data_IF_931575863585
#
_entry.id   IF_931575863585
#
_cell.length_a   1.000
_cell.length_b   1.000
_cell.length_c   1.000
_cell.angle_alpha   90.00
_cell.angle_beta   90.00
_cell.angle_gamma   90.00
#
_symmetry.space_group_name_H-M   'P 1'
#
loop_
_entity.id
_entity.type
_entity.pdbx_description
1 polymer ?
#
# COMPACT_ATOMS: atom_id res chain seq x y z
N UNK A 1 -41.76 -92.51 -39.92
CA UNK A 1 -42.80 -93.16 -41.09
C UNK A 1 -43.24 -91.41 -41.54
N UNK A 2 -43.75 -91.51 -43.00
CA UNK A 2 -44.27 -90.33 -43.68
C UNK A 2 -43.72 -88.58 -43.15
N UNK A 3 -43.28 -88.16 -43.90
CA UNK A 3 -43.76 -87.74 -45.30
C UNK A 3 -45.10 -86.70 -45.28
N UNK A 4 -44.54 -85.42 -46.14
CA UNK A 4 -43.61 -85.23 -47.35
C UNK A 4 -44.58 -83.95 -47.97
N UNK A 5 -43.73 -82.85 -48.05
CA UNK A 5 -43.98 -81.51 -49.30
C UNK A 5 -45.36 -80.62 -48.64
N UNK A 6 -45.52 -79.33 -49.08
CA UNK A 6 -44.64 -78.18 -50.09
C UNK A 6 -44.42 -77.29 -49.32
N UNK A 7 -44.08 -75.53 -49.57
CA UNK A 7 -43.96 -75.47 -51.08
C UNK A 7 -42.79 -73.96 -51.06
N UNK A 8 -42.55 -74.05 -52.31
CA UNK A 8 -41.86 -72.40 -52.81
C UNK A 8 -41.97 -71.01 -52.16
N UNK A 9 -41.12 -69.83 -52.61
CA UNK A 9 -40.01 -68.94 -52.89
C UNK A 9 -39.81 -67.77 -52.63
N UNK A 10 -38.62 -67.05 -52.15
CA UNK A 10 -37.84 -67.10 -53.56
C UNK A 10 -36.34 -66.66 -53.26
N UNK A 11 -35.61 -66.40 -54.14
CA UNK A 11 -33.90 -66.12 -54.37
C UNK A 11 -33.90 -65.21 -55.36
N UNK A 12 -33.41 -64.47 -56.02
CA UNK A 12 -31.44 -64.40 -56.12
C UNK A 12 -30.23 -63.45 -55.83
N UNK A 13 -28.93 -63.65 -55.82
CA UNK A 13 -27.83 -63.88 -56.23
C UNK A 13 -27.69 -61.72 -56.57
N UNK A 14 -26.19 -60.96 -56.02
CA UNK A 14 -24.71 -61.93 -56.25
C UNK A 14 -24.33 -60.83 -57.46
N UNK A 15 -22.93 -60.12 -56.69
CA UNK A 15 -21.90 -59.45 -57.42
C UNK A 15 -21.03 -58.93 -56.93
N UNK A 16 -19.58 -59.73 -56.31
CA UNK A 16 -18.16 -59.54 -57.38
C UNK A 16 -17.26 -58.72 -57.58
N UNK A 17 -16.09 -59.28 -57.07
CA UNK A 17 -14.92 -58.16 -57.14
C UNK A 17 -14.55 -56.85 -57.55
N UNK A 18 -14.14 -56.11 -57.27
CA UNK A 18 -12.55 -56.11 -56.63
C UNK A 18 -10.98 -55.91 -57.69
N UNK A 19 -10.54 -55.05 -57.38
CA UNK A 19 -9.48 -54.07 -57.68
C UNK A 19 -8.19 -53.16 -56.74
N UNK A 20 -7.27 -53.80 -56.77
CA UNK A 20 -6.36 -53.06 -56.12
C UNK A 20 -5.45 -51.85 -56.41
N UNK A 21 -4.56 -51.49 -55.84
CA UNK A 21 -3.36 -50.72 -56.50
C UNK A 21 -2.68 -49.28 -56.21
N UNK A 22 -1.74 -48.83 -55.48
CA UNK A 22 -0.54 -48.25 -55.21
C UNK A 22 -1.22 -46.68 -54.67
N UNK A 23 -0.07 -46.12 -53.80
CA UNK A 23 1.01 -45.04 -53.80
C UNK A 23 0.73 -44.41 -53.03
N UNK A 24 1.86 -44.41 -52.09
CA UNK A 24 3.46 -43.73 -51.83
C UNK A 24 3.73 -43.68 -50.36
N UNK A 25 5.36 -43.16 -50.99
CA UNK A 25 6.49 -43.61 -50.46
C UNK A 25 6.84 -42.34 -48.82
N UNK A 26 7.13 -42.90 -47.94
CA UNK A 26 8.68 -42.14 -47.53
C UNK A 26 9.05 -43.24 -46.04
N UNK A 27 10.38 -43.39 -46.20
CA UNK A 27 11.29 -44.02 -45.18
C UNK A 27 11.92 -43.07 -44.19
N UNK A 28 12.31 -43.87 -43.29
CA UNK A 28 13.58 -43.46 -42.33
C UNK A 28 13.59 -41.71 -41.71
N UNK A 29 14.04 -42.08 -40.35
CA UNK A 29 14.84 -41.57 -38.82
C UNK A 29 15.03 -42.55 -37.98
N UNK A 30 15.91 -42.67 -37.27
CA UNK A 30 16.45 -43.68 -36.38
C UNK A 30 16.46 -42.42 -35.17
N UNK A 31 15.71 -42.98 -34.01
CA UNK A 31 15.58 -42.19 -33.06
C UNK A 31 15.99 -42.56 -32.10
N UNK A 32 16.98 -41.99 -31.17
CA UNK A 32 17.77 -42.48 -30.35
C UNK A 32 17.41 -43.14 -28.82
N UNK A 33 17.30 -44.18 -27.92
CA UNK A 33 17.04 -43.78 -26.24
C UNK A 33 17.84 -42.93 -25.89
N UNK A 34 17.28 -41.48 -26.29
CA UNK A 34 17.62 -40.64 -25.01
C UNK A 34 16.88 -41.00 -23.85
N UNK A 35 18.14 -41.16 -22.70
CA UNK A 35 17.81 -41.11 -21.35
C UNK A 35 17.66 -39.30 -21.41
N UNK A 36 16.97 -39.40 -21.22
CA UNK A 36 16.93 -38.10 -20.61
C UNK A 36 16.76 -37.53 -19.00
N UNK A 37 17.79 -37.15 -18.25
CA UNK A 37 18.32 -36.57 -17.19
C UNK A 37 17.93 -35.16 -17.70
N UNK A 38 16.87 -35.19 -17.40
CA UNK A 38 15.73 -33.96 -16.38
C UNK A 38 17.16 -33.70 -15.57
N UNK A 39 17.81 -32.87 -15.58
CA UNK A 39 18.81 -31.89 -14.84
C UNK A 39 17.47 -30.69 -14.61
N UNK A 40 16.91 -31.02 -13.69
CA UNK A 40 15.92 -30.08 -13.21
C UNK A 40 16.54 -28.98 -12.60
N UNK A 41 17.53 -28.06 -12.74
CA UNK A 41 18.12 -26.84 -12.15
C UNK A 41 16.50 -25.56 -11.81
N UNK A 42 16.59 -26.07 -10.43
CA UNK A 42 16.04 -25.41 -9.34
C UNK A 42 17.16 -23.72 -9.35
N UNK A 43 16.27 -23.09 -10.49
CA UNK A 43 16.78 -21.51 -9.76
C UNK A 43 16.35 -21.06 -8.30
N UNK A 44 16.44 -20.92 -7.41
CA UNK A 44 15.63 -20.87 -6.24
C UNK A 44 16.25 -19.17 -6.60
N UNK A 45 14.93 -18.36 -6.21
CA UNK A 45 14.56 -17.31 -6.63
C UNK A 45 14.80 -16.53 -5.46
N UNK A 46 16.04 -15.68 -5.47
CA UNK A 46 16.34 -15.29 -4.58
C UNK A 46 17.27 -15.47 -2.94
N UNK A 47 18.25 -15.97 -2.38
CA UNK A 47 18.62 -16.69 -1.26
C UNK A 47 18.56 -15.32 -0.42
N UNK A 48 18.32 -14.17 -0.65
CA UNK A 48 17.46 -13.24 0.21
C UNK A 48 15.59 -13.03 0.16
N UNK A 49 15.40 -13.86 -0.79
CA UNK A 49 13.95 -13.34 -1.18
C UNK A 49 13.63 -12.49 -2.53
N UNK A 50 12.71 -12.10 -2.94
CA UNK A 50 12.45 -11.82 -4.31
C UNK A 50 11.42 -10.65 -3.70
N UNK A 51 12.00 -9.42 -3.72
CA UNK A 51 11.74 -8.08 -3.69
C UNK A 51 12.62 -7.14 -3.32
N UNK A 52 12.76 -5.31 -3.07
CA UNK A 52 13.65 -4.73 -3.19
C UNK A 52 14.48 -5.18 -1.36
N UNK A 53 15.75 -5.21 -1.52
CA UNK A 53 16.33 -5.24 -0.54
C UNK A 53 16.79 -4.08 0.28
N UNK A 54 16.22 -2.84 -0.37
CA UNK A 54 16.18 -1.58 0.34
C UNK A 54 14.97 -1.65 1.09
N UNK A 55 14.72 -0.69 2.68
CA UNK A 55 13.80 -0.47 3.54
C UNK A 55 13.06 1.13 2.68
N UNK A 56 11.66 0.53 2.56
CA UNK A 56 10.74 1.77 1.76
C UNK A 56 10.16 2.53 3.17
N UNK A 57 10.30 3.82 3.56
CA UNK A 57 10.40 4.11 4.83
C UNK A 57 10.38 5.94 4.36
N UNK A 58 9.02 6.67 5.47
CA UNK A 58 8.77 7.93 5.70
C UNK A 58 9.48 8.38 7.05
N UNK A 59 9.96 9.30 6.52
CA UNK A 59 10.35 9.82 8.27
C UNK A 59 9.81 11.40 8.26
N UNK A 60 9.59 11.92 9.57
CA UNK A 60 9.69 13.11 10.17
C UNK A 60 10.99 13.73 10.58
N UNK A 61 10.85 15.34 10.87
CA UNK A 61 11.93 16.03 11.41
C UNK A 61 11.64 16.82 12.74
N UNK A 62 12.06 16.42 13.88
CA UNK A 62 11.80 16.88 14.71
C UNK A 62 13.02 17.39 15.37
N UNK A 63 13.13 18.69 15.68
CA UNK A 63 14.71 18.83 16.50
C UNK A 63 15.62 18.88 16.16
N UNK A 64 15.68 18.62 14.62
CA UNK A 64 17.15 18.16 13.64
C UNK A 64 17.40 17.14 13.50
N UNK A 65 16.41 16.22 14.02
CA UNK A 65 16.30 14.51 13.88
C UNK A 65 15.26 14.07 13.06
N UNK A 66 16.32 12.69 12.74
CA UNK A 66 14.79 11.95 11.67
C UNK A 66 13.87 11.07 13.07
N UNK A 67 13.03 11.58 12.75
CA UNK A 67 11.49 10.32 13.66
C UNK A 67 10.90 9.25 12.54
N UNK A 68 10.97 8.26 12.98
CA UNK A 68 10.42 7.10 12.14
C UNK A 68 8.46 7.14 12.08
N UNK A 69 8.26 7.04 10.47
CA UNK A 69 6.53 7.05 10.36
C UNK A 69 6.12 5.85 10.63
N UNK A 70 6.51 5.04 10.45
CA UNK A 70 5.97 3.38 10.11
C UNK A 70 5.61 2.85 11.66
N UNK A 71 5.31 3.44 12.89
CA UNK A 71 4.79 3.15 14.04
C UNK A 71 3.31 3.03 14.05
N UNK A 72 2.30 1.69 13.75
CA UNK A 72 0.86 1.48 13.73
C UNK A 72 0.08 2.15 14.33
N UNK A 73 0.40 2.79 15.86
CA UNK A 73 -0.16 3.60 16.47
C UNK A 73 0.11 4.89 15.98
N UNK A 74 0.85 5.29 14.95
CA UNK A 74 1.04 6.55 14.37
C UNK A 74 2.08 7.20 15.19
N UNK A 75 2.61 8.15 14.61
CA UNK A 75 4.27 8.72 14.97
C UNK A 75 3.47 9.78 16.19
N UNK A 76 4.20 9.66 17.80
CA UNK A 76 4.06 10.74 18.46
C UNK A 76 4.65 12.03 18.63
N UNK A 77 3.46 12.92 17.62
CA UNK A 77 3.99 14.57 16.97
C UNK A 77 3.71 15.42 18.87
N UNK A 78 4.27 16.13 19.24
CA UNK A 78 4.45 17.44 20.35
C UNK A 78 3.62 19.01 19.58
N UNK A 79 2.62 19.17 19.48
CA UNK A 79 2.22 20.25 19.06
C UNK A 79 2.72 21.29 20.14
N UNK A 80 3.76 22.41 19.86
CA UNK A 80 3.82 23.75 20.75
C UNK A 80 2.50 24.20 21.11
N UNK A 81 2.48 24.69 22.23
CA UNK A 81 1.19 25.08 22.84
C UNK A 81 -0.05 24.46 23.16
N UNK A 82 0.19 23.02 22.78
CA UNK A 82 -0.89 22.73 22.82
C UNK A 82 -2.06 22.40 23.95
N UNK A 83 -1.01 22.80 25.35
CA UNK A 83 -1.52 23.01 26.64
C UNK A 83 -2.24 24.23 27.11
N UNK A 84 -2.31 25.30 26.42
CA UNK A 84 -2.71 26.25 26.44
C UNK A 84 -4.02 26.74 25.64
N UNK A 85 -4.20 25.74 24.30
CA UNK A 85 -5.37 25.63 23.70
C UNK A 85 -7.11 25.78 24.46
N UNK A 86 -7.48 26.80 24.45
CA UNK A 86 -8.70 27.11 24.80
C UNK A 86 -9.25 27.76 23.65
N UNK A 87 -11.20 27.22 23.65
CA UNK A 87 -12.03 27.86 22.74
C UNK A 87 -11.74 29.33 22.44
N UNK A 88 -12.15 29.15 21.20
CA UNK A 88 -12.24 30.18 20.40
C UNK A 88 -10.36 30.29 19.99
N UNK A 89 -9.26 30.01 19.53
CA UNK A 89 -8.32 29.91 19.68
C UNK A 89 -7.91 28.78 18.72
N UNK A 90 -6.13 29.23 18.25
CA UNK A 90 -6.09 27.75 16.86
C UNK A 90 -4.84 28.07 17.17
N UNK A 91 -3.92 26.62 17.19
CA UNK A 91 -2.18 26.64 17.39
C UNK A 91 -2.24 25.89 16.05
N UNK A 92 -0.96 26.46 15.82
CA UNK A 92 -0.03 25.87 14.67
C UNK A 92 1.04 24.99 14.60
N UNK A 93 1.50 23.75 13.75
CA UNK A 93 2.97 22.97 13.80
C UNK A 93 2.89 23.30 12.64
N UNK A 94 4.38 23.04 12.38
CA UNK A 94 5.15 22.32 11.03
C UNK A 94 5.47 21.50 11.44
N UNK A 95 5.05 20.14 10.14
CA UNK A 95 5.73 19.10 10.19
C UNK A 95 6.77 18.31 8.91
N UNK A 96 7.76 18.44 9.15
CA UNK A 96 8.86 18.13 8.08
C UNK A 96 8.69 17.08 7.83
N UNK A 97 8.24 16.45 6.53
CA UNK A 97 7.99 15.05 6.15
C UNK A 97 9.13 14.42 5.11
N UNK A 98 9.64 13.37 5.14
CA UNK A 98 10.57 13.16 3.83
C UNK A 98 10.90 12.05 3.68
N UNK A 99 11.11 11.40 2.18
CA UNK A 99 11.10 9.99 2.01
C UNK A 99 12.55 9.42 2.22
N UNK A 100 12.90 8.47 3.41
CA UNK A 100 13.87 8.03 3.80
C UNK A 100 14.81 6.88 2.75
N UNK A 101 13.83 6.09 2.01
CA UNK A 101 13.45 5.51 0.97
C UNK A 101 14.67 5.82 0.34
N UNK A 102 15.84 5.41 -0.47
CA UNK A 102 17.42 5.76 -1.17
C UNK A 102 17.28 5.94 -2.91
N UNK A 103 16.22 5.25 -3.33
CA UNK A 103 16.20 4.94 -4.69
C UNK A 103 14.48 4.81 -4.85
N UNK A 104 13.66 4.86 -4.36
CA UNK A 104 12.13 4.76 -4.75
C UNK A 104 11.41 6.21 -4.19
N UNK A 105 10.22 6.58 -5.42
CA UNK A 105 9.43 7.53 -5.18
C UNK A 105 8.69 6.76 -4.23
N UNK A 106 7.98 7.90 -3.33
CA UNK A 106 6.83 7.66 -2.17
C UNK A 106 5.49 8.27 -2.39
N UNK A 107 4.31 7.61 -2.44
CA UNK A 107 3.37 8.49 -3.22
C UNK A 107 3.04 8.03 -1.60
N UNK A 108 2.71 9.53 -1.36
CA UNK A 108 2.79 9.55 0.36
C UNK A 108 1.05 10.29 0.90
N UNK A 109 0.50 9.87 1.81
CA UNK A 109 -0.32 10.15 2.48
C UNK A 109 -0.72 10.95 4.05
N UNK A 110 -1.55 11.48 4.35
CA UNK A 110 -1.37 11.77 6.07
C UNK A 110 -3.28 11.87 5.79
N UNK A 111 -3.32 11.44 7.62
CA UNK A 111 -4.10 11.12 8.40
C UNK A 111 -4.31 12.09 9.45
N UNK A 112 -4.82 12.59 10.21
CA UNK A 112 -5.23 12.93 12.03
C UNK A 112 -6.03 11.52 12.46
N UNK A 113 -5.29 10.66 13.50
CA UNK A 113 -6.16 9.51 14.21
C UNK A 113 -6.19 9.71 15.14
N UNK A 114 -7.33 9.13 15.73
CA UNK A 114 -7.16 9.11 17.40
C UNK A 114 -5.87 8.58 18.10
N UNK A 115 -5.35 8.72 19.12
CA UNK A 115 -4.23 8.09 19.58
C UNK A 115 -4.86 6.65 20.51
N UNK A 116 -3.87 5.50 20.34
CA UNK A 116 -4.66 4.36 21.11
C UNK A 116 -4.23 4.66 22.71
N UNK A 117 -5.51 4.43 23.43
CA UNK A 117 -5.65 4.60 24.88
C UNK A 117 -6.07 6.10 24.85
N UNK A 118 -6.74 6.69 24.18
CA UNK A 118 -7.59 7.69 24.09
C UNK A 118 -7.20 8.88 25.14
N UNK A 119 -8.04 10.00 25.71
CA UNK A 119 -7.83 10.77 26.96
C UNK A 119 -7.92 9.51 27.93
N UNK A 120 -6.91 10.16 28.94
CA UNK A 120 -6.89 9.32 30.24
C UNK A 120 -8.37 9.30 31.06
N UNK A 121 -8.35 8.70 32.20
CA UNK A 121 -9.72 8.49 32.72
C UNK A 121 -10.48 9.26 33.68
N UNK A 122 -11.68 9.87 32.75
CA UNK A 122 -12.57 11.07 33.59
C UNK A 122 -12.06 12.39 32.95
N UNK A 123 -10.78 12.43 31.53
CA UNK A 123 -10.84 13.97 31.16
C UNK A 123 -11.83 14.14 30.61
N UNK A 124 -12.40 14.69 30.04
CA UNK A 124 -13.30 15.41 29.03
C UNK A 124 -12.73 15.22 27.39
N UNK A 125 -13.10 14.36 26.43
CA UNK A 125 -12.68 14.20 25.20
C UNK A 125 -13.02 15.39 24.52
N UNK A 126 -12.55 16.31 23.87
CA UNK A 126 -12.92 17.91 23.52
C UNK A 126 -12.37 17.71 21.80
N UNK A 127 -12.36 16.60 21.22
CA UNK A 127 -11.43 15.94 20.02
C UNK A 127 -13.44 16.38 19.20
N UNK A 128 -14.53 16.69 19.34
CA UNK A 128 -15.68 16.73 18.38
C UNK A 128 -15.48 18.20 18.16
N UNK A 129 -15.05 19.14 18.96
CA UNK A 129 -14.58 20.63 18.75
C UNK A 129 -13.60 21.32 18.10
N UNK A 130 -12.99 20.14 17.80
CA UNK A 130 -11.64 20.66 17.21
C UNK A 130 -12.02 20.68 15.56
N UNK A 131 -11.14 21.36 14.62
CA UNK A 131 -11.17 21.36 13.39
C UNK A 131 -9.17 21.69 12.79
N UNK A 132 -9.16 21.12 12.15
CA UNK A 132 -7.93 20.79 11.58
C UNK A 132 -7.85 21.04 9.58
N UNK A 133 -6.84 21.73 10.24
CA UNK A 133 -6.43 22.37 8.71
C UNK A 133 -5.16 22.53 8.28
N UNK A 134 -4.82 21.17 7.13
CA UNK A 134 -3.29 21.37 6.65
C UNK A 134 -3.03 21.38 5.13
N UNK A 135 -1.68 21.87 5.18
CA UNK A 135 -1.38 22.69 3.81
C UNK A 135 0.14 22.54 3.41
N UNK A 136 0.77 21.87 2.59
CA UNK A 136 2.23 22.21 2.02
C UNK A 136 2.73 23.41 1.96
N UNK A 137 3.79 23.04 1.99
CA UNK A 137 4.97 23.89 1.80
C UNK A 137 4.84 25.12 0.68
N UNK A 138 3.85 24.52 -0.69
CA UNK A 138 3.84 25.27 -1.86
C UNK A 138 2.21 25.59 -1.69
N UNK A 139 1.59 25.28 -0.90
CA UNK A 139 0.27 26.32 -0.50
C UNK A 139 -0.73 25.36 -0.90
N UNK A 140 -0.56 24.17 -1.04
CA UNK A 140 -1.83 23.11 -1.71
C UNK A 140 -1.94 22.51 -0.36
N UNK A 141 -3.68 22.66 -0.07
CA UNK A 141 -4.58 22.01 0.94
C UNK A 141 -4.69 20.45 0.78
N UNK A 142 -4.44 19.97 2.25
CA UNK A 142 -4.63 18.75 2.06
C UNK A 142 -6.03 18.35 2.71
N UNK A 143 -6.28 19.17 3.58
CA UNK A 143 -7.83 19.58 4.40
C UNK A 143 -7.96 21.28 4.42
N UNK A 144 -8.74 20.95 4.78
CA UNK A 144 -9.62 22.38 5.51
C UNK A 144 -11.07 22.61 6.52
N UNK A 145 -11.09 23.33 7.31
CA UNK A 145 -11.72 22.91 8.37
C UNK A 145 -12.72 21.70 8.81
N UNK A 146 -11.65 20.69 8.54
CA UNK A 146 -11.96 19.06 8.66
C UNK A 146 -12.32 18.91 10.15
N UNK A 147 -13.30 17.67 10.62
CA UNK A 147 -13.59 17.60 12.25
C UNK A 147 -12.19 16.31 11.53
N UNK A 148 -12.19 15.21 12.47
CA UNK A 148 -11.08 14.23 12.79
C UNK A 148 -11.34 12.99 11.97
N UNK A 149 -13.08 12.45 11.18
CA UNK A 149 -13.09 11.98 10.40
C UNK A 149 -12.40 12.39 8.94
N UNK A 150 -12.46 13.40 8.44
CA UNK A 150 -12.04 13.80 7.63
C UNK A 150 -11.05 14.30 7.11
N UNK A 151 -9.99 14.33 8.59
CA UNK A 151 -8.69 15.04 8.55
C UNK A 151 -7.63 14.07 8.16
N UNK A 152 -7.75 13.89 6.88
CA UNK A 152 -7.00 13.11 5.53
C UNK A 152 -6.84 13.58 3.84
N UNK A 153 -5.21 13.45 3.87
CA UNK A 153 -4.92 13.81 2.32
C UNK A 153 -3.52 13.52 2.31
N UNK A 154 -3.53 13.68 0.51
CA UNK A 154 -2.44 13.30 -0.11
C UNK A 154 -1.17 14.76 0.00
N UNK A 155 -0.18 14.02 0.16
CA UNK A 155 1.15 14.74 -0.36
C UNK A 155 1.82 14.79 -1.13
N UNK A 156 1.23 13.53 -2.16
CA UNK A 156 1.20 13.04 -2.96
C UNK A 156 3.15 11.99 -3.78
N UNK A 157 3.67 12.38 -4.41
CA UNK A 157 5.10 12.03 -4.58
C UNK A 157 6.34 12.16 -4.08
N UNK A 158 6.81 12.02 -3.34
CA UNK A 158 8.40 12.44 -2.47
C UNK A 158 9.43 11.51 -3.28
N UNK A 159 10.33 12.51 -3.47
CA UNK A 159 11.21 12.10 -4.06
C UNK A 159 12.37 11.30 -3.85
N UNK A 160 12.65 10.45 -4.16
CA UNK A 160 13.94 9.20 -3.58
C UNK A 160 15.40 9.86 -2.44
N UNK A 161 15.00 9.89 -1.42
CA UNK A 161 16.66 10.27 -1.04
C UNK A 161 18.25 10.90 -1.38
N UNK A 162 17.53 9.65 -2.22
CA UNK A 162 19.36 9.52 -2.69
C UNK A 162 20.63 9.23 -1.85
N UNK A 163 20.43 9.07 -0.88
CA UNK A 163 21.79 8.79 -0.09
C UNK A 163 21.00 7.61 1.27
N UNK A 164 21.99 6.70 1.90
CA UNK A 164 22.00 5.72 2.89
C UNK A 164 20.56 6.04 3.60
N UNK A 165 19.70 5.06 4.22
CA UNK A 165 18.08 5.99 5.20
C UNK A 165 18.96 6.27 6.26
N UNK A 166 18.22 7.32 6.66
CA UNK A 166 18.52 7.89 8.27
C UNK A 166 17.83 6.50 9.23
N UNK A 167 18.51 6.28 10.65
CA UNK A 167 17.35 5.59 11.25
C UNK A 167 17.11 6.73 12.41
N UNK A 168 16.09 5.61 13.43
CA UNK A 168 15.33 6.93 14.28
C UNK A 168 16.24 7.43 15.65
N UNK A 169 15.94 8.76 15.52
CA UNK A 169 16.93 9.71 16.29
C UNK A 169 18.21 10.20 15.85
N UNK A 170 18.69 9.39 14.52
CA UNK A 170 19.80 9.95 13.88
C UNK A 170 20.05 11.51 13.70
N UNK A 171 20.65 12.29 13.67
CA UNK A 171 20.75 13.99 13.16
C UNK A 171 20.38 13.48 11.29
N UNK A 172 19.46 15.08 11.56
CA UNK A 172 18.64 14.80 9.69
C UNK A 172 19.87 15.48 9.29
N UNK A 173 19.72 14.67 7.85
CA UNK A 173 20.83 15.62 6.73
C UNK A 173 19.57 15.37 5.83
N UNK A 174 19.31 16.52 4.66
CA UNK A 174 18.91 16.29 3.49
C UNK A 174 18.97 15.64 2.46
N UNK A 175 18.17 14.87 2.35
CA UNK A 175 18.46 14.06 0.72
C UNK A 175 18.45 15.19 -0.52
N UNK A 176 18.23 14.45 -2.06
CA UNK A 176 17.66 14.95 -2.88
C UNK A 176 16.79 15.95 -2.97
N UNK A 177 16.77 16.77 -3.78
CA UNK A 177 15.75 18.18 -4.19
C UNK A 177 13.98 17.26 -4.43
N UNK A 178 13.11 17.98 -3.80
CA UNK A 178 11.83 16.57 -3.63
C UNK A 178 11.58 15.66 -2.84
N UNK A 179 12.83 15.14 -1.71
CA UNK A 179 12.70 14.30 -1.03
C UNK A 179 11.93 14.58 0.27
N UNK A 180 11.75 15.92 0.50
CA UNK A 180 11.54 16.78 1.59
C UNK A 180 10.25 17.66 1.36
N UNK A 181 9.37 17.76 1.77
CA UNK A 181 8.17 18.69 2.08
C UNK A 181 7.75 18.97 3.41
N UNK A 182 6.87 20.43 4.05
CA UNK A 182 6.82 20.55 4.93
C UNK A 182 5.01 20.88 5.11
N UNK A 183 4.40 20.36 5.34
CA UNK A 183 2.87 20.26 6.04
C UNK A 183 2.80 21.27 7.47
N UNK A 184 2.16 22.48 7.36
CA UNK A 184 1.88 23.20 7.96
C UNK A 184 0.22 22.69 8.89
N UNK A 185 0.49 22.48 9.66
CA UNK A 185 -0.87 21.90 10.53
C UNK A 185 -1.51 22.97 11.71
N UNK A 186 -2.77 23.87 11.37
CA UNK A 186 -3.58 24.38 12.57
C UNK A 186 -4.49 23.17 12.57
N UNK A 187 -4.59 23.25 13.97
CA UNK A 187 -6.06 23.14 15.20
C UNK A 187 -6.72 24.23 15.27
N UNK A 188 -7.96 24.62 15.70
CA UNK A 188 -8.51 25.02 16.24
C UNK A 188 -9.30 24.30 17.03
N UNK A 189 -10.10 25.14 18.08
CA UNK A 189 -10.62 24.67 19.29
C UNK A 189 -12.07 25.83 19.34
N UNK A 190 -13.09 25.43 18.72
CA UNK A 190 -14.15 26.20 18.35
C UNK A 190 -14.94 26.33 19.77
N UNK A 191 -15.56 27.86 19.85
CA UNK A 191 -16.13 28.32 20.99
C UNK A 191 -17.26 28.19 20.98
N UNK A 192 -18.05 27.25 20.91
CA UNK A 192 -19.45 26.47 20.59
C UNK A 192 -20.01 26.06 21.99
N UNK A 193 -21.67 25.98 22.12
CA UNK A 193 -22.20 25.66 23.63
C UNK A 193 -22.39 24.13 23.55
N UNK A 194 -21.98 24.02 25.08
CA UNK A 194 -21.36 23.38 25.36
C UNK A 194 -19.74 22.59 25.55
N UNK A 195 -18.84 23.46 25.19
CA UNK A 195 -17.54 23.44 25.72
C UNK A 195 -17.38 23.35 26.92
N UNK A 196 -18.35 24.60 27.10
CA UNK A 196 -18.03 24.66 29.10
C UNK A 196 -18.03 23.59 29.91
N UNK A 197 -18.76 22.91 29.69
CA UNK A 197 -18.47 21.38 30.12
C UNK A 197 -17.68 20.61 29.95
N UNK A 198 -16.69 20.84 29.29
CA UNK A 198 -15.09 20.16 29.00
C UNK A 198 -14.29 20.54 29.50
N UNK A 199 -14.49 21.84 30.26
CA UNK A 199 -13.35 22.19 31.20
C UNK A 199 -12.30 21.21 31.70
N UNK A 200 -11.64 21.40 31.23
CA UNK A 200 -9.75 20.36 31.76
C UNK A 200 -9.43 18.87 30.44
N UNK A 201 -10.75 19.39 29.68
CA UNK A 201 -10.87 18.40 28.81
C UNK A 201 -9.44 17.84 27.95
N UNK A 202 -9.25 17.44 27.08
CA UNK A 202 -8.25 16.72 26.15
C UNK A 202 -8.63 16.33 24.75
N UNK A 203 -7.49 16.12 24.09
CA UNK A 203 -7.46 15.36 22.98
C UNK A 203 -6.95 14.53 22.88
N UNK A 204 -6.83 13.17 22.14
CA UNK A 204 -5.58 12.49 21.85
C UNK A 204 -5.16 11.78 20.80
N UNK A 205 -4.29 12.60 19.87
CA UNK A 205 -4.26 12.25 18.98
C UNK A 205 -2.83 11.73 18.08
N UNK A 206 -2.69 11.52 17.21
CA UNK A 206 -1.46 11.11 16.42
C UNK A 206 -1.94 11.18 15.25
N UNK A 207 0.00 11.35 14.60
CA UNK A 207 -0.67 11.38 12.81
C UNK A 207 -0.08 9.66 12.19
N UNK A 208 -1.11 9.42 11.59
CA UNK A 208 -0.51 8.57 10.40
C UNK A 208 -0.28 8.85 9.24
N UNK A 209 0.91 8.45 8.66
CA UNK A 209 1.42 8.41 7.47
C UNK A 209 1.43 6.55 6.42
N UNK A 210 1.18 6.81 5.21
CA UNK A 210 0.54 5.67 4.37
C UNK A 210 1.16 6.12 3.28
N UNK A 211 2.22 5.39 2.70
CA UNK A 211 3.01 5.69 1.86
C UNK A 211 3.32 4.55 0.98
N UNK A 212 2.94 4.45 -0.50
CA UNK A 212 3.27 3.52 -1.58
C UNK A 212 4.40 3.48 -2.46
N UNK A 213 5.20 3.02 -2.69
CA UNK A 213 6.82 2.96 -3.44
C UNK A 213 5.97 3.17 -4.69
N UNK A 214 6.35 3.76 -5.70
CA UNK A 214 5.84 4.36 -7.31
C UNK A 214 7.24 4.18 -8.33
N UNK A 215 7.08 3.62 -9.24
CA UNK A 215 7.64 3.90 -10.61
C UNK A 215 7.49 5.00 -11.21
N UNK A 216 8.67 6.03 -11.15
CA UNK A 216 8.89 7.08 -12.74
C UNK A 216 8.59 6.69 -14.09
#
# INVERSE_FOLDING_TARGET
MSGRTERTRARPLLLRTGVAVLGLLVLLAAGTTGAAHTDGARLGLGGAGIGPSERFDIGLVSQGRALQADLPSGAPWAVPGAGELVPGRTITTELPVFNNTPRLLADTAIAIVAREGGTGDGVPDITPFLRFTATLASGAVLFEDAVLADASGSLGALAPRGAPPLDGGEAFTPGEPGSLDTITLSIEYLDEPGVEALNGGQSALSLRFDAGSVTS
#
